data_IF_543200045708
#
_entry.id   IF_543200045708
#
_cell.length_a   1.000
_cell.length_b   1.000
_cell.length_c   1.000
_cell.angle_alpha   90.00
_cell.angle_beta   90.00
_cell.angle_gamma   90.00
#
_symmetry.space_group_name_H-M   'P 1'
#
loop_
_entity.id
_entity.type
_entity.pdbx_description
1 polymer ?
#
# COMPACT_ATOMS: atom_id res chain seq x y z
N UNK A 1 -29.92 4.59 1.27
CA UNK A 1 -29.27 5.62 0.16
C UNK A 1 -28.09 4.66 -0.50
N UNK A 2 -28.27 4.14 -1.43
CA UNK A 2 -26.98 3.45 -1.57
C UNK A 2 -25.91 4.07 -2.88
N UNK A 3 -25.62 4.99 -2.45
CA UNK A 3 -24.76 5.79 -3.20
C UNK A 3 -23.43 4.70 -4.38
N UNK A 4 -24.14 4.76 -5.20
CA UNK A 4 -22.86 3.73 -6.34
C UNK A 4 -22.09 4.81 -6.91
N UNK A 5 -20.86 4.89 -7.15
CA UNK A 5 -20.42 5.69 -7.83
C UNK A 5 -20.47 5.71 -9.85
N UNK A 6 -21.16 7.24 -10.05
CA UNK A 6 -21.25 7.12 -11.32
C UNK A 6 -19.83 7.19 -12.07
N UNK A 7 -18.67 6.90 -11.78
CA UNK A 7 -17.52 7.17 -12.08
C UNK A 7 -17.53 6.65 -13.17
N UNK A 8 -16.79 6.91 -14.64
CA UNK A 8 -16.26 6.38 -15.76
C UNK A 8 -15.27 6.46 -16.31
N UNK A 9 -14.16 6.72 -15.64
CA UNK A 9 -12.86 6.44 -15.55
C UNK A 9 -12.33 5.60 -14.57
N UNK A 10 -11.43 4.74 -15.49
CA UNK A 10 -10.76 3.74 -14.51
C UNK A 10 -9.02 3.65 -14.82
N UNK A 11 -8.83 4.17 -13.67
CA UNK A 11 -6.89 4.66 -13.45
C UNK A 11 -6.42 3.88 -12.76
N UNK A 12 -5.60 2.75 -13.64
CA UNK A 12 -4.50 1.79 -13.15
C UNK A 12 -3.56 3.18 -12.51
N UNK A 13 -2.78 2.88 -10.96
CA UNK A 13 -1.82 3.25 -10.73
C UNK A 13 -0.50 2.09 -10.48
N UNK A 14 0.39 1.90 -10.99
CA UNK A 14 1.45 1.16 -11.03
C UNK A 14 2.43 1.44 -9.93
N UNK A 15 2.75 2.39 -9.34
CA UNK A 15 3.31 2.36 -8.07
C UNK A 15 3.41 1.35 -7.31
N UNK A 16 4.62 1.06 -6.75
CA UNK A 16 4.80 -0.29 -5.27
C UNK A 16 4.04 0.52 -4.34
N UNK A 17 3.31 -0.56 -3.44
CA UNK A 17 2.87 -0.18 -2.09
C UNK A 17 2.87 -1.21 -1.28
N UNK A 18 3.54 -1.38 0.01
CA UNK A 18 3.33 -2.08 0.98
C UNK A 18 2.10 -2.05 1.89
N UNK A 19 1.69 -3.24 2.28
CA UNK A 19 0.63 -3.53 3.11
C UNK A 19 0.87 -3.15 4.69
N UNK A 20 2.66 -2.79 5.04
CA UNK A 20 2.39 -1.88 6.31
C UNK A 20 1.40 -0.70 5.90
N UNK A 21 1.31 -0.07 5.19
CA UNK A 21 0.73 1.57 5.22
C UNK A 21 -0.55 1.46 4.72
N UNK A 22 -1.44 0.19 5.12
CA UNK A 22 -2.70 -0.36 5.19
C UNK A 22 -3.46 1.11 5.97
N UNK A 23 -3.29 1.44 6.87
CA UNK A 23 -4.06 2.64 7.69
C UNK A 23 -3.72 3.52 7.06
N UNK A 24 -3.00 4.15 6.37
CA UNK A 24 -2.23 5.51 5.78
C UNK A 24 -3.75 5.68 4.19
N UNK A 25 -3.39 4.25 3.51
CA UNK A 25 -4.70 3.87 2.72
C UNK A 25 -6.30 4.06 2.77
N UNK A 26 -6.36 3.29 4.26
CA UNK A 26 -7.37 3.31 4.76
C UNK A 26 -8.32 4.70 5.39
N UNK A 27 -7.02 5.27 6.12
CA UNK A 27 -7.81 6.69 6.48
C UNK A 27 -7.81 7.98 5.05
N UNK A 28 -7.23 7.62 4.04
CA UNK A 28 -7.53 8.65 3.29
C UNK A 28 -8.57 8.07 2.25
N UNK A 29 -8.79 6.81 1.80
CA UNK A 29 -10.33 6.32 1.44
C UNK A 29 -11.19 6.30 1.90
N UNK A 30 -11.40 6.73 3.19
CA UNK A 30 -13.11 6.86 4.25
C UNK A 30 -12.99 8.35 4.30
N UNK A 31 -12.03 8.87 4.25
CA UNK A 31 -11.82 10.63 5.17
C UNK A 31 -11.22 10.88 6.33
N UNK A 32 -10.98 9.72 7.19
CA UNK A 32 -10.79 9.67 8.61
C UNK A 32 -9.62 10.37 8.91
N UNK A 33 -9.92 10.73 9.95
CA UNK A 33 -8.63 12.16 10.36
C UNK A 33 -8.07 11.51 11.74
N UNK A 34 -7.52 11.49 11.96
CA UNK A 34 -6.72 11.48 13.41
C UNK A 34 -5.57 11.78 13.62
N UNK A 35 -4.80 12.36 15.00
CA UNK A 35 -3.67 12.90 14.63
C UNK A 35 -2.33 11.89 14.83
N UNK A 36 -2.93 10.48 15.34
CA UNK A 36 -2.22 9.10 15.35
C UNK A 36 -1.44 8.78 13.73
N UNK A 37 -2.71 9.57 12.95
CA UNK A 37 -2.47 8.43 11.33
C UNK A 37 -1.51 9.85 10.91
N UNK A 38 -0.71 9.83 10.32
CA UNK A 38 -0.07 11.13 9.90
C UNK A 38 0.88 9.76 8.44
N UNK A 39 0.10 10.28 7.26
CA UNK A 39 0.41 9.37 6.18
C UNK A 39 1.74 10.56 5.71
N UNK A 40 2.75 9.01 5.12
CA UNK A 40 3.91 9.89 4.57
C UNK A 40 4.03 10.62 3.14
N UNK A 41 3.09 9.79 2.32
CA UNK A 41 2.51 10.41 1.10
C UNK A 41 1.03 10.08 0.80
N UNK A 42 0.53 10.35 -0.39
CA UNK A 42 -1.01 10.12 -0.90
C UNK A 42 -0.77 8.63 -1.37
N UNK A 43 -1.35 8.00 -1.10
CA UNK A 43 -1.27 6.50 -1.02
C UNK A 43 -1.90 6.03 -2.42
N UNK A 44 -3.43 6.38 -3.01
CA UNK A 44 -3.90 6.35 -4.20
C UNK A 44 -3.39 7.44 -5.28
N UNK A 45 -2.14 7.75 -5.50
CA UNK A 45 -1.39 8.61 -6.56
C UNK A 45 0.09 7.50 -7.16
N UNK A 46 0.35 8.28 -8.05
CA UNK A 46 1.75 7.89 -8.67
C UNK A 46 2.73 8.53 -7.72
N UNK A 47 2.68 8.31 -7.22
CA UNK A 47 3.75 9.39 -5.75
C UNK A 47 4.56 8.14 -5.25
N UNK A 48 6.15 8.21 -5.34
CA UNK A 48 6.62 6.82 -4.50
C UNK A 48 6.76 6.94 -2.87
N UNK A 49 6.77 6.14 -2.75
CA UNK A 49 6.27 5.40 -1.14
C UNK A 49 7.26 5.58 -0.40
N UNK A 50 8.70 5.33 -1.21
CA UNK A 50 10.18 5.26 -0.43
C UNK A 50 10.77 3.67 -0.50
N UNK A 51 11.36 3.11 -0.19
CA UNK A 51 11.89 1.94 -0.04
C UNK A 51 10.61 1.05 0.90
N UNK A 52 10.72 -0.57 0.46
CA UNK A 52 9.58 -1.54 0.94
C UNK A 52 10.24 -2.02 1.90
N UNK A 53 9.86 -2.47 2.87
CA UNK A 53 10.56 -3.65 4.14
C UNK A 53 9.32 -4.19 4.30
N UNK A 54 10.12 -5.63 4.86
CA UNK A 54 9.05 -6.46 5.25
C UNK A 54 9.17 -6.88 6.90
N UNK A 55 8.71 -7.32 7.66
CA UNK A 55 9.23 -8.14 8.60
C UNK A 55 9.14 -9.41 8.45
N UNK A 56 10.49 -9.90 9.12
CA UNK A 56 10.70 -11.82 8.97
C UNK A 56 10.31 -12.18 10.26
N UNK A 57 10.49 -13.79 10.55
CA UNK A 57 9.92 -14.30 11.59
C UNK A 57 10.67 -14.09 13.16
N UNK A 58 11.57 -12.93 13.13
CA UNK A 58 12.60 -13.16 13.57
C UNK A 58 12.56 -11.57 14.16
N UNK A 59 11.54 -11.09 13.88
CA UNK A 59 10.50 -9.43 13.74
C UNK A 59 11.50 -8.33 13.41
N UNK A 60 12.91 -8.93 12.36
CA UNK A 60 13.64 -7.29 12.11
C UNK A 60 13.09 -7.14 10.19
N UNK A 61 13.69 -6.12 10.29
CA UNK A 61 13.21 -5.48 8.95
C UNK A 61 14.09 -6.04 8.24
N UNK A 62 14.00 -6.49 6.89
CA UNK A 62 14.42 -6.84 5.82
C UNK A 62 14.00 -6.40 4.69
N UNK A 63 15.20 -5.67 3.47
CA UNK A 63 14.29 -4.67 2.20
C UNK A 63 13.91 -5.65 1.31
N UNK A 64 12.83 -4.82 1.43
CA UNK A 64 12.02 -6.41 0.24
C UNK A 64 12.63 -6.54 -1.55
N UNK A 65 13.38 -5.72 -1.22
CA UNK A 65 14.08 -5.35 -2.94
C UNK A 65 15.55 -6.81 -2.78
N UNK A 66 15.87 -7.10 -1.55
CA UNK A 66 16.74 -8.10 -1.74
C UNK A 66 16.11 -9.64 -0.87
N UNK A 67 14.75 -10.08 -1.36
CA UNK A 67 14.02 -10.87 -0.97
C UNK A 67 14.19 -11.59 -2.34
N UNK A 68 14.90 -12.94 -2.88
CA UNK A 68 14.98 -13.69 -3.85
C UNK A 68 12.99 -14.20 -4.43
N UNK A 69 13.06 -14.36 -5.28
CA UNK A 69 12.13 -14.72 -5.83
C UNK A 69 11.95 -16.10 -5.44
N UNK A 70 10.30 -16.00 -4.91
CA UNK A 70 10.19 -17.30 -4.62
C UNK A 70 9.38 -17.95 -5.62
N UNK A 71 10.08 -18.83 -6.67
CA UNK A 71 9.31 -19.70 -7.65
C UNK A 71 8.85 -20.73 -7.28
N UNK A 72 7.65 -20.12 -7.01
CA UNK A 72 6.47 -21.11 -6.49
C UNK A 72 6.54 -21.79 -8.38
N UNK A 73 7.33 -23.17 -8.31
CA UNK A 73 7.00 -24.32 -9.73
C UNK A 73 5.72 -24.91 -9.48
N UNK A 74 5.04 -24.71 -9.97
CA UNK A 74 3.38 -25.71 -9.95
C UNK A 74 4.14 -26.86 -11.39
N UNK A 75 4.14 -27.92 -10.78
CA UNK A 75 3.81 -29.25 -11.45
C UNK A 75 2.38 -29.10 -11.86
#
# INVERSE_FOLDING_TARGET
>A
MVLSSDDKAHKVIKAQRSANDFLSFFSQWTGIQAAEITPRYRFISEQKAGPVYITNFQQQKVDYAHLGTDEFTVN
#
